data_IF_062505722521
#
_entry.id   IF_062505722521
#
_cell.length_a   1.000
_cell.length_b   1.000
_cell.length_c   1.000
_cell.angle_alpha   90.00
_cell.angle_beta   90.00
_cell.angle_gamma   90.00
#
_symmetry.space_group_name_H-M   'P 1'
#
loop_
_entity.id
_entity.type
_entity.pdbx_description
1 polymer ?
#
# COMPACT_ATOMS: atom_id res chain seq x y z
N UNK A 1 -51.16 -63.55 55.76
CA UNK A 1 -50.95 -63.49 54.42
C UNK A 1 -50.44 -62.11 54.72
N UNK A 2 -49.29 -61.52 54.31
CA UNK A 2 -48.77 -60.22 54.25
C UNK A 2 -47.91 -59.99 53.24
N UNK A 3 -48.32 -59.58 51.96
CA UNK A 3 -47.69 -58.79 50.78
C UNK A 3 -46.22 -58.09 51.39
N UNK A 4 -45.03 -58.23 50.66
CA UNK A 4 -43.95 -57.48 50.79
C UNK A 4 -43.87 -56.31 49.61
N UNK A 5 -43.89 -55.18 50.26
CA UNK A 5 -43.99 -53.81 49.34
C UNK A 5 -42.58 -53.53 48.34
N UNK A 6 -42.21 -54.07 47.39
CA UNK A 6 -40.84 -53.82 46.77
C UNK A 6 -40.66 -52.40 46.53
N UNK A 7 -39.82 -51.64 47.39
CA UNK A 7 -39.51 -50.29 47.34
C UNK A 7 -38.23 -50.12 46.01
N UNK A 8 -38.86 -49.89 45.27
CA UNK A 8 -37.88 -49.41 43.65
C UNK A 8 -37.01 -48.08 43.96
N UNK A 9 -35.77 -48.31 44.08
CA UNK A 9 -35.23 -47.20 44.43
C UNK A 9 -35.09 -46.45 43.14
N UNK A 10 -35.42 -45.20 42.84
CA UNK A 10 -35.09 -44.45 41.63
C UNK A 10 -33.50 -43.95 41.68
N UNK A 11 -32.99 -44.61 40.14
CA UNK A 11 -31.29 -44.05 40.03
C UNK A 11 -31.65 -42.80 39.44
N UNK A 12 -31.25 -41.98 40.10
CA UNK A 12 -31.16 -40.71 39.63
C UNK A 12 -29.10 -40.53 38.87
N UNK A 13 -29.72 -40.56 37.47
CA UNK A 13 -29.19 -40.80 36.80
C UNK A 13 -28.08 -38.99 36.37
N UNK A 14 -26.98 -38.82 37.45
CA UNK A 14 -26.87 -37.16 37.23
C UNK A 14 -25.74 -37.02 35.88
N UNK A 15 -26.60 -36.34 34.85
CA UNK A 15 -25.95 -36.19 33.63
C UNK A 15 -24.57 -34.76 33.84
N UNK A 16 -23.38 -35.37 33.90
CA UNK A 16 -22.46 -34.71 34.04
C UNK A 16 -22.42 -33.71 32.59
N UNK A 17 -22.65 -32.49 32.72
CA UNK A 17 -22.57 -31.69 31.30
C UNK A 17 -21.28 -31.17 31.27
N UNK A 18 -20.20 -31.73 30.65
CA UNK A 18 -18.78 -31.23 30.52
C UNK A 18 -18.76 -29.93 29.77
N UNK A 19 -18.81 -28.70 30.16
CA UNK A 19 -18.85 -27.18 29.49
C UNK A 19 -17.26 -27.57 29.03
N UNK A 20 -16.85 -27.82 27.72
CA UNK A 20 -15.72 -27.52 26.95
C UNK A 20 -15.42 -26.12 27.49
N UNK A 21 -14.35 -25.22 27.68
CA UNK A 21 -14.75 -23.28 27.61
C UNK A 21 -13.73 -23.82 25.86
N UNK A 22 -15.04 -23.29 25.08
CA UNK A 22 -14.50 -22.82 24.08
C UNK A 22 -13.27 -22.02 23.69
N UNK A 23 -12.38 -21.64 23.18
CA UNK A 23 -11.76 -20.87 23.10
C UNK A 23 -12.42 -19.98 22.34
N UNK A 24 -12.93 -19.06 22.76
CA UNK A 24 -13.43 -17.64 22.52
C UNK A 24 -12.11 -16.56 21.44
N UNK A 25 -12.01 -17.34 20.22
CA UNK A 25 -11.14 -16.23 19.22
C UNK A 25 -11.15 -14.56 19.67
N UNK A 26 -10.39 -13.83 20.23
CA UNK A 26 -10.25 -12.50 20.81
C UNK A 26 -10.43 -11.86 19.08
N UNK A 27 -11.12 -11.29 19.36
CA UNK A 27 -11.41 -10.39 17.83
C UNK A 27 -9.78 -9.75 17.48
N UNK A 28 -9.42 -10.11 15.85
CA UNK A 28 -8.24 -9.25 15.31
C UNK A 28 -8.13 -8.21 15.57
N UNK A 29 -6.83 -7.85 16.32
CA UNK A 29 -6.67 -5.75 16.53
C UNK A 29 -7.03 -5.26 15.26
N UNK A 30 -7.40 -3.78 15.28
CA UNK A 30 -8.18 -3.14 13.68
C UNK A 30 -6.72 -3.36 13.16
N UNK A 31 -6.44 -3.40 11.60
CA UNK A 31 -5.02 -3.05 10.84
C UNK A 31 -5.05 -1.62 11.42
N UNK A 32 -3.97 -1.15 11.09
CA UNK A 32 -2.95 0.21 11.41
C UNK A 32 -2.30 0.40 9.46
N UNK A 33 -2.81 1.37 9.22
CA UNK A 33 -2.49 1.62 7.60
C UNK A 33 -1.35 2.39 8.00
N UNK A 34 -0.09 1.94 6.81
CA UNK A 34 1.36 2.61 6.84
C UNK A 34 1.15 3.76 5.77
N UNK A 35 2.49 3.95 6.39
CA UNK A 35 2.74 5.36 6.14
C UNK A 35 3.75 5.36 4.89
N UNK A 36 3.52 5.90 3.66
CA UNK A 36 4.12 6.55 2.49
C UNK A 36 5.29 7.23 2.49
N UNK A 37 6.68 6.96 2.32
CA UNK A 37 7.52 7.75 1.96
C UNK A 37 8.15 7.58 0.93
N UNK A 38 9.17 8.09 0.34
CA UNK A 38 10.11 8.23 -0.80
C UNK A 38 11.07 9.70 -1.44
N UNK A 39 12.40 9.10 -1.94
CA UNK A 39 12.89 10.07 -2.31
C UNK A 39 12.98 10.01 -4.07
N UNK A 40 13.51 10.98 -4.72
CA UNK A 40 13.99 10.18 -6.01
C UNK A 40 15.36 11.18 -6.62
N UNK A 41 15.98 10.52 -7.50
CA UNK A 41 17.53 11.13 -8.27
C UNK A 41 17.44 10.78 -9.47
N UNK A 42 17.75 11.53 -10.32
CA UNK A 42 18.06 13.12 -10.28
C UNK A 42 17.36 13.80 -9.61
N UNK A 43 16.93 14.82 -8.85
CA UNK A 43 16.40 15.99 -8.45
C UNK A 43 16.42 17.13 -9.38
N UNK A 44 17.33 17.46 -10.11
CA UNK A 44 17.88 18.28 -10.90
C UNK A 44 18.90 18.05 -11.77
N UNK A 45 19.73 18.54 -12.90
CA UNK A 45 18.19 18.67 -14.01
C UNK A 45 17.29 17.62 -14.33
N UNK A 46 16.20 17.19 -14.73
CA UNK A 46 15.04 16.12 -15.28
C UNK A 46 14.87 16.59 -16.62
N UNK A 47 15.24 15.98 -17.69
CA UNK A 47 14.92 16.43 -19.13
C UNK A 47 13.90 15.26 -19.70
N UNK A 48 12.68 15.78 -20.04
CA UNK A 48 11.39 15.38 -20.26
C UNK A 48 11.92 14.31 -21.56
N UNK A 49 11.68 13.03 -21.62
CA UNK A 49 11.99 12.12 -22.89
C UNK A 49 12.73 11.59 -22.87
N UNK A 50 13.86 12.10 -21.68
CA UNK A 50 15.42 11.32 -22.22
C UNK A 50 15.58 11.22 -20.44
N UNK A 51 15.64 11.70 -19.13
CA UNK A 51 16.15 11.45 -18.31
C UNK A 51 15.93 10.25 -17.61
N UNK A 52 16.18 9.42 -17.07
CA UNK A 52 15.61 8.82 -16.38
C UNK A 52 15.77 8.56 -14.76
N UNK A 53 14.66 8.52 -14.29
CA UNK A 53 14.11 9.41 -12.69
C UNK A 53 14.29 7.86 -11.88
N UNK A 54 15.11 7.84 -11.38
CA UNK A 54 14.84 6.48 -9.93
C UNK A 54 13.89 6.92 -8.73
N UNK A 55 13.07 6.28 -8.76
CA UNK A 55 12.31 6.87 -7.62
C UNK A 55 12.34 5.16 -6.54
N UNK A 56 12.67 5.60 -4.94
CA UNK A 56 13.17 4.63 -4.07
C UNK A 56 12.00 4.96 -2.86
N UNK A 57 11.12 3.86 -2.36
CA UNK A 57 9.77 4.31 -1.54
C UNK A 57 10.28 2.73 0.10
N UNK A 58 11.68 2.92 -0.03
CA UNK A 58 12.42 2.02 1.10
C UNK A 58 11.56 2.65 2.49
N UNK A 59 11.65 4.00 2.14
CA UNK A 59 11.77 4.66 3.65
C UNK A 59 10.35 4.13 4.09
N UNK A 60 9.39 3.58 3.49
CA UNK A 60 7.92 3.52 4.09
C UNK A 60 7.57 2.47 4.27
N UNK A 61 6.60 2.55 5.51
CA UNK A 61 6.48 1.10 6.79
C UNK A 61 5.16 1.31 7.08
N UNK A 62 4.85 -0.10 7.49
CA UNK A 62 3.33 -0.84 8.07
C UNK A 62 4.13 -0.75 9.76
N UNK A 63 3.38 -0.51 10.53
CA UNK A 63 3.10 -0.55 12.36
C UNK A 63 2.82 -2.12 12.62
N UNK A 64 2.23 -2.49 11.69
CA UNK A 64 1.51 -3.87 12.48
C UNK A 64 1.55 -5.01 11.59
N UNK A 65 2.06 -4.55 10.42
CA UNK A 65 2.53 -5.50 8.97
C UNK A 65 3.07 -5.44 8.18
N UNK A 66 3.09 -5.36 6.60
CA UNK A 66 4.06 -5.55 5.52
C UNK A 66 3.53 -4.92 4.17
N UNK A 67 3.98 -3.94 3.90
CA UNK A 67 3.76 -3.19 2.68
C UNK A 67 3.72 -4.37 1.77
N UNK A 68 2.45 -4.85 0.44
CA UNK A 68 2.24 -5.49 -0.47
C UNK A 68 2.60 -4.87 -1.76
N UNK A 69 2.30 -3.20 -1.80
CA UNK A 69 2.28 -3.25 -3.43
C UNK A 69 2.55 -1.26 -3.28
N UNK A 70 3.11 -1.04 -4.35
CA UNK A 70 3.62 0.34 -4.39
C UNK A 70 3.05 0.65 -6.18
N UNK A 71 1.92 2.03 -5.68
CA UNK A 71 1.29 2.34 -6.20
C UNK A 71 1.76 3.67 -6.70
N UNK A 72 1.90 4.31 -8.23
CA UNK A 72 2.59 5.36 -8.73
C UNK A 72 1.85 6.07 -9.79
N UNK A 73 1.72 7.51 -9.26
CA UNK A 73 0.93 8.77 -10.24
C UNK A 73 1.98 9.37 -10.39
N UNK A 74 2.27 9.61 -11.95
CA UNK A 74 3.58 10.43 -12.31
C UNK A 74 3.26 11.73 -12.37
N UNK A 75 1.48 12.20 -12.58
CA UNK A 75 0.84 13.94 -12.90
C UNK A 75 1.57 14.25 -14.45
N UNK A 76 2.36 13.47 -15.24
CA UNK A 76 2.40 13.80 -16.36
C UNK A 76 2.30 13.33 -17.46
N UNK A 77 0.75 12.38 -16.86
CA UNK A 77 -0.90 11.84 -17.96
C UNK A 77 0.04 10.46 -17.95
N UNK A 78 1.00 10.06 -18.27
CA UNK A 78 1.53 8.53 -17.96
C UNK A 78 0.74 8.12 -17.65
N UNK A 79 0.54 6.82 -17.73
CA UNK A 79 -0.06 5.98 -16.70
C UNK A 79 0.23 5.65 -15.44
N UNK A 80 -0.24 5.51 -14.45
CA UNK A 80 -0.42 4.80 -12.82
C UNK A 80 0.48 3.36 -13.21
N UNK A 81 1.59 3.25 -12.21
CA UNK A 81 2.16 1.86 -12.38
C UNK A 81 2.31 1.55 -10.53
N UNK A 82 2.06 -0.15 -10.64
CA UNK A 82 2.08 -0.93 -9.46
C UNK A 82 3.14 -1.84 -9.67
N UNK A 83 3.77 -1.72 -8.22
CA UNK A 83 5.11 -2.96 -8.50
C UNK A 83 5.05 -3.32 -6.68
N UNK A 84 5.49 -4.32 -6.83
CA UNK A 84 5.88 -4.97 -5.24
C UNK A 84 6.97 -4.18 -4.56
N UNK A 85 8.26 -4.15 -5.79
CA UNK A 85 9.17 -3.09 -5.48
C UNK A 85 9.16 -1.80 -4.72
N UNK A 86 10.02 -1.46 -4.04
CA UNK A 86 9.93 -0.27 -3.69
C UNK A 86 10.93 0.79 -4.42
N UNK A 87 11.45 0.53 -5.77
CA UNK A 87 12.44 1.11 -6.63
C UNK A 87 11.48 1.19 -7.31
N UNK A 88 11.36 1.58 -8.29
CA UNK A 88 11.14 1.53 -9.63
C UNK A 88 11.54 2.88 -10.59
N UNK A 89 11.11 2.90 -11.65
CA UNK A 89 12.46 3.81 -12.42
C UNK A 89 11.27 5.08 -13.46
N UNK A 90 10.94 5.76 -13.71
CA UNK A 90 10.32 6.91 -14.92
C UNK A 90 11.01 8.03 -15.51
N UNK A 91 10.59 8.07 -16.74
CA UNK A 91 11.19 9.07 -17.86
C UNK A 91 9.76 9.74 -17.77
N UNK A 92 10.07 10.93 -17.71
CA UNK A 92 8.01 12.06 -17.33
C UNK A 92 8.48 12.11 -19.05
N UNK A 93 7.16 12.24 -19.33
CA UNK A 93 6.71 12.29 -20.80
C UNK A 93 7.17 13.56 -21.25
N UNK A 94 7.68 13.48 -22.59
CA UNK A 94 8.37 14.83 -23.77
C UNK A 94 6.59 15.51 -23.88
N UNK A 95 6.19 16.73 -23.43
CA UNK A 95 4.96 17.18 -24.37
C UNK A 95 5.51 18.19 -25.12
N UNK A 96 4.85 18.84 -25.99
CA UNK A 96 5.08 19.91 -27.44
C UNK A 96 5.47 21.15 -26.80
N UNK A 97 5.14 21.33 -26.05
CA UNK A 97 5.52 22.81 -25.46
C UNK A 97 6.92 23.09 -24.93
N UNK A 98 7.53 23.83 -25.62
CA UNK A 98 8.65 24.50 -25.83
C UNK A 98 9.03 25.09 -23.77
N UNK A 99 10.89 24.62 -24.00
CA UNK A 99 11.74 25.39 -23.23
C UNK A 99 11.39 26.04 -21.96
N UNK A 100 10.37 25.18 -21.21
CA UNK A 100 9.80 25.25 -19.92
C UNK A 100 10.31 24.55 -18.95
N UNK A 101 10.30 25.17 -17.96
CA UNK A 101 10.07 24.19 -16.94
C UNK A 101 8.91 23.87 -15.90
N UNK A 102 8.45 22.42 -15.93
CA UNK A 102 6.92 21.89 -15.65
C UNK A 102 7.07 21.38 -14.37
N UNK A 103 6.21 21.55 -13.64
CA UNK A 103 6.16 20.71 -12.19
C UNK A 103 4.77 20.24 -11.95
N UNK A 104 5.42 18.49 -12.06
CA UNK A 104 4.31 17.36 -12.00
C UNK A 104 4.70 16.61 -10.43
N UNK A 105 3.38 16.58 -9.65
CA UNK A 105 3.18 15.95 -8.78
C UNK A 105 3.52 14.96 -8.40
N UNK A 106 4.24 14.26 -8.23
CA UNK A 106 4.43 12.92 -8.16
C UNK A 106 3.65 11.88 -7.11
N UNK A 107 2.95 10.96 -6.60
CA UNK A 107 1.86 10.46 -6.05
C UNK A 107 2.25 9.27 -5.76
N UNK A 108 3.01 8.60 -4.48
CA UNK A 108 3.03 7.41 -3.95
C UNK A 108 1.82 6.81 -3.07
N UNK A 109 1.21 5.82 -3.51
CA UNK A 109 0.34 5.09 -2.57
C UNK A 109 0.57 3.64 -2.04
N UNK A 110 1.42 3.33 -0.83
CA UNK A 110 1.41 2.13 -0.88
C UNK A 110 0.78 1.42 -0.02
N UNK A 111 0.28 0.16 -0.48
CA UNK A 111 -0.87 -0.61 0.37
C UNK A 111 -0.29 -1.69 0.88
N UNK A 112 -1.13 -2.27 2.16
CA UNK A 112 -0.34 -2.93 3.13
C UNK A 112 -1.09 -4.62 2.79
N UNK A 113 -0.64 -5.49 3.70
CA UNK A 113 -1.18 -7.14 3.62
C UNK A 113 -2.33 -7.09 3.90
N UNK A 114 -3.41 -6.17 4.61
CA UNK A 114 -4.45 -6.38 5.18
C UNK A 114 -5.65 -5.33 4.15
N UNK A 115 -5.14 -4.44 3.29
CA UNK A 115 -5.99 -3.87 2.27
C UNK A 115 -5.88 -1.94 2.77
N UNK A 116 -5.23 -1.62 3.89
CA UNK A 116 -4.70 -0.63 4.20
C UNK A 116 -3.93 0.14 3.57
N UNK A 117 -4.09 1.73 3.42
CA UNK A 117 -2.84 2.61 2.59
C UNK A 117 -2.68 3.74 2.84
N UNK A 118 -1.64 4.26 2.42
CA UNK A 118 -0.92 5.41 2.94
C UNK A 118 0.11 5.82 1.84
N UNK A 119 -0.47 7.33 1.93
CA UNK A 119 0.02 8.08 0.43
C UNK A 119 0.88 9.32 0.74
N UNK A 120 1.66 9.89 0.06
CA UNK A 120 2.94 11.00 0.17
C UNK A 120 3.18 11.45 -1.30
N UNK A 121 3.30 12.75 -1.27
CA UNK A 121 3.30 13.12 -2.61
C UNK A 121 4.78 14.21 -2.39
N UNK A 122 5.44 14.32 -4.04
CA UNK A 122 6.63 15.31 -4.09
C UNK A 122 6.45 16.09 -5.46
N UNK A 123 6.72 17.10 -5.85
CA UNK A 123 7.13 17.78 -6.52
C UNK A 123 8.31 17.48 -7.62
N UNK A 124 8.42 17.10 -8.29
CA UNK A 124 9.69 16.91 -9.97
C UNK A 124 9.43 18.19 -10.85
N UNK A 125 10.40 19.06 -11.18
CA UNK A 125 11.03 19.80 -11.88
C UNK A 125 11.36 18.95 -12.95
N UNK A 126 10.57 19.22 -14.09
CA UNK A 126 11.29 18.88 -15.69
C UNK A 126 11.30 19.98 -16.29
N UNK A 127 12.34 19.56 -17.16
CA UNK A 127 12.59 20.75 -18.46
C UNK A 127 12.08 19.92 -19.67
N UNK A 128 11.61 20.83 -20.48
CA UNK A 128 11.23 20.40 -21.59
C UNK A 128 12.45 20.76 -22.45
N UNK A 129 12.89 19.61 -23.43
CA UNK A 129 13.90 19.80 -23.91
C UNK A 129 13.28 20.36 -25.66
N UNK A 130 14.42 21.29 -26.20
CA UNK A 130 13.73 21.36 -27.39
C UNK A 130 13.74 20.22 -28.36
N UNK A 131 12.57 20.21 -29.51
CA UNK A 131 12.72 19.13 -30.05
C UNK A 131 13.63 19.48 -31.77
N UNK A 132 15.10 18.85 -31.93
CA UNK A 132 15.93 19.11 -32.89
C UNK A 132 15.30 19.67 -33.78
N UNK A 133 15.55 20.81 -34.15
CA UNK A 133 14.84 21.74 -35.70
C UNK A 133 14.26 22.73 -35.13
N UNK A 134 13.14 22.50 -33.86
CA UNK A 134 12.64 23.59 -33.76
C UNK A 134 13.00 24.91 -33.08
N UNK A 135 12.54 26.08 -32.60
CA UNK A 135 12.82 27.35 -32.16
C UNK A 135 14.03 27.64 -31.00
N UNK A 136 15.26 27.71 -31.30
CA UNK A 136 16.21 27.44 -29.69
C UNK A 136 15.07 28.32 -28.35
N UNK A 137 14.93 27.51 -27.36
CA UNK A 137 14.82 28.47 -26.29
C UNK A 137 15.93 29.63 -26.10
N UNK A 138 15.31 30.83 -26.15
CA UNK A 138 16.28 31.80 -25.52
C UNK A 138 15.97 32.28 -24.34
#
# INVERSE_FOLDING_TARGET
MRRGIRNLSPLLLLLLVVVTPGCEDLPAAPNIPPTASFIFNPVSPINAGETPVSFNAVGSSDPDGTIASYVWSWGDGTPEQSTTSPTITHVFADTPVRCVNVVYAVLLTVIDNEGGNGSASQQATVTEVPIAGSAQCK
#
